data_IF_358238414380
#
_entry.id   IF_358238414380
#
_cell.length_a   1.000
_cell.length_b   1.000
_cell.length_c   1.000
_cell.angle_alpha   90.00
_cell.angle_beta   90.00
_cell.angle_gamma   90.00
#
_symmetry.space_group_name_H-M   'P 1'
#
loop_
_entity.id
_entity.type
_entity.pdbx_description
1 polymer ?
#
# COMPACT_ATOMS: atom_id res chain seq x y z
N UNK A 1 42.12 -22.11 -18.91
CA UNK A 1 40.37 -22.07 -19.25
C UNK A 1 40.03 -21.62 -17.33
N UNK A 2 39.50 -20.77 -17.51
CA UNK A 2 38.85 -19.90 -16.47
C UNK A 2 37.49 -20.02 -16.46
N UNK A 3 37.00 -21.11 -15.69
CA UNK A 3 35.50 -20.76 -15.87
C UNK A 3 35.18 -19.63 -15.18
N UNK A 4 34.59 -18.62 -15.58
CA UNK A 4 33.84 -17.65 -15.10
C UNK A 4 32.57 -17.90 -14.51
N UNK A 5 32.04 -18.39 -13.33
CA UNK A 5 31.22 -18.43 -12.76
C UNK A 5 30.17 -17.40 -12.79
N UNK A 6 29.42 -17.12 -13.78
CA UNK A 6 28.39 -15.56 -13.72
C UNK A 6 27.17 -16.31 -12.47
N UNK A 7 27.58 -15.92 -10.97
CA UNK A 7 27.16 -16.06 -10.14
C UNK A 7 25.82 -15.01 -9.96
N UNK A 8 24.95 -15.39 -10.84
CA UNK A 8 23.26 -14.81 -10.90
C UNK A 8 22.91 -15.49 -10.12
N UNK A 9 22.09 -14.33 -8.85
CA UNK A 9 21.53 -14.05 -7.80
C UNK A 9 20.41 -15.10 -8.45
N UNK A 10 19.90 -15.54 -7.01
CA UNK A 10 18.52 -16.86 -6.95
C UNK A 10 17.10 -15.52 -7.35
N UNK A 11 15.98 -16.16 -7.30
CA UNK A 11 15.38 -14.97 -7.92
C UNK A 11 14.57 -14.91 -6.76
N UNK A 12 14.66 -15.49 -5.11
CA UNK A 12 14.50 -14.86 -3.99
C UNK A 12 15.62 -14.11 -3.52
N UNK A 13 17.09 -13.62 -3.88
CA UNK A 13 17.70 -12.77 -3.70
C UNK A 13 17.46 -11.50 -4.33
N UNK A 14 17.02 -11.97 -6.27
CA UNK A 14 16.52 -10.25 -6.64
C UNK A 14 15.28 -9.69 -5.95
N UNK A 15 14.59 -10.44 -5.47
CA UNK A 15 13.35 -9.82 -4.75
C UNK A 15 13.72 -9.24 -3.96
N UNK A 16 14.25 -9.66 -2.59
CA UNK A 16 14.97 -9.07 -1.72
C UNK A 16 15.61 -7.71 -1.81
N UNK A 17 16.50 -7.86 -2.54
CA UNK A 17 17.07 -6.87 -3.18
C UNK A 17 15.41 -5.55 -3.93
N UNK A 18 15.31 -5.79 -4.62
CA UNK A 18 14.10 -4.89 -5.20
C UNK A 18 13.43 -4.33 -4.04
N UNK A 19 12.98 -5.18 -3.11
CA UNK A 19 12.94 -4.92 -1.49
C UNK A 19 13.02 -3.85 -0.91
N UNK A 20 14.16 -4.90 -0.46
CA UNK A 20 15.12 -3.73 0.06
C UNK A 20 15.44 -2.11 -0.42
N UNK A 21 15.76 -2.10 -1.78
CA UNK A 21 16.17 -1.04 -2.97
C UNK A 21 14.75 0.17 -2.11
N UNK A 22 13.33 -0.45 -2.33
CA UNK A 22 12.28 0.55 -2.39
C UNK A 22 12.25 0.94 -0.75
N UNK A 23 12.40 -0.10 -0.13
CA UNK A 23 12.17 0.29 1.68
C UNK A 23 13.26 1.38 1.52
N UNK A 24 14.44 1.12 1.21
CA UNK A 24 15.50 2.08 1.61
C UNK A 24 15.28 3.49 0.85
N UNK A 25 14.42 3.43 -0.15
CA UNK A 25 14.25 4.59 -0.66
C UNK A 25 12.70 5.46 -0.24
N UNK A 26 11.81 4.23 0.95
CA UNK A 26 10.97 5.17 1.50
C UNK A 26 11.87 5.46 2.92
N UNK A 27 13.15 5.24 3.59
CA UNK A 27 13.64 5.38 4.68
C UNK A 27 14.39 6.76 4.24
N UNK A 28 15.01 7.03 3.16
CA UNK A 28 15.68 8.24 2.83
C UNK A 28 14.56 9.10 2.34
N UNK A 29 13.44 8.83 2.11
CA UNK A 29 12.73 10.19 1.75
C UNK A 29 12.12 10.56 3.35
N UNK A 30 11.91 9.80 4.31
CA UNK A 30 11.32 10.05 5.95
C UNK A 30 13.01 10.70 6.07
N UNK A 31 14.26 9.84 6.13
CA UNK A 31 15.23 10.72 6.44
C UNK A 31 15.24 11.83 6.15
N UNK A 32 14.99 12.52 4.93
CA UNK A 32 15.44 13.72 4.23
C UNK A 32 13.87 15.00 4.80
N UNK A 33 12.77 14.24 5.47
CA UNK A 33 11.87 14.78 5.64
C UNK A 33 12.49 15.12 7.17
N UNK A 34 12.86 14.52 7.77
CA UNK A 34 13.31 15.14 8.91
C UNK A 34 14.51 15.50 9.01
N UNK A 35 15.34 15.73 8.46
CA UNK A 35 16.77 16.43 8.30
C UNK A 35 15.88 17.93 7.21
N UNK A 36 15.17 17.86 6.66
CA UNK A 36 14.64 18.92 6.44
C UNK A 36 14.27 20.46 7.47
N UNK A 37 13.44 19.40 8.64
CA UNK A 37 12.27 19.92 9.30
C UNK A 37 13.41 20.05 10.57
N UNK A 38 13.84 19.41 11.34
CA UNK A 38 15.00 19.34 12.54
C UNK A 38 16.55 20.29 12.54
N UNK A 39 17.01 19.92 10.99
CA UNK A 39 18.40 19.97 11.15
C UNK A 39 18.86 21.30 9.94
N UNK A 40 18.13 21.36 9.22
CA UNK A 40 18.21 22.51 8.17
C UNK A 40 17.47 23.85 8.19
N UNK A 41 16.01 23.41 8.96
CA UNK A 41 15.00 24.29 8.99
C UNK A 41 14.69 25.15 7.75
N UNK A 42 14.96 24.34 6.42
CA UNK A 42 14.48 24.80 4.95
C UNK A 42 13.04 24.70 4.54
N UNK A 43 12.27 23.83 5.49
CA UNK A 43 10.67 23.42 4.93
C UNK A 43 10.99 23.30 3.81
N UNK A 44 11.59 22.82 3.04
CA UNK A 44 11.41 22.75 1.69
C UNK A 44 10.55 22.14 0.92
N UNK A 45 9.13 22.09 0.13
CA UNK A 45 8.10 21.13 -0.10
C UNK A 45 9.05 20.12 -1.05
N UNK A 46 10.01 20.30 -1.32
CA UNK A 46 11.22 18.94 -2.28
C UNK A 46 11.30 17.64 -0.96
N UNK A 47 11.67 17.83 0.04
CA UNK A 47 11.88 16.84 1.03
C UNK A 47 10.65 16.45 2.20
N UNK A 48 9.69 17.28 1.98
CA UNK A 48 8.31 16.87 2.61
C UNK A 48 7.25 15.93 2.36
N UNK A 49 7.54 14.86 2.67
CA UNK A 49 6.83 13.55 2.71
C UNK A 49 4.95 14.28 2.38
N UNK A 50 4.91 14.72 3.11
CA UNK A 50 3.13 15.17 3.67
C UNK A 50 3.00 16.04 2.47
N UNK A 51 3.28 16.17 1.75
CA UNK A 51 3.32 16.87 0.08
C UNK A 51 2.32 16.41 -0.33
N UNK A 52 1.08 16.55 -0.84
CA UNK A 52 0.70 16.63 -2.14
C UNK A 52 1.28 16.82 -3.80
N UNK A 53 1.44 16.07 -4.79
CA UNK A 53 2.24 16.18 -5.79
C UNK A 53 3.55 16.06 -5.38
N UNK A 54 3.98 15.86 -3.90
CA UNK A 54 5.39 15.86 -3.84
C UNK A 54 6.73 14.83 -4.62
N UNK A 55 7.42 14.94 -4.48
CA UNK A 55 8.54 14.23 -5.07
C UNK A 55 8.28 12.04 -4.10
N UNK A 56 7.93 12.35 -3.01
CA UNK A 56 7.68 11.31 -2.77
C UNK A 56 6.44 10.84 -2.66
N UNK A 57 5.71 11.23 -2.97
CA UNK A 57 4.16 10.62 -3.52
C UNK A 57 4.69 9.98 -4.54
N UNK A 58 5.26 10.95 -6.08
CA UNK A 58 5.76 10.54 -7.43
C UNK A 58 6.09 8.81 -7.11
N UNK A 59 7.37 8.93 -5.77
CA UNK A 59 7.91 7.86 -5.73
C UNK A 59 7.01 6.40 -5.75
N UNK A 60 5.85 6.81 -4.23
CA UNK A 60 4.56 5.92 -4.29
C UNK A 60 4.00 5.60 -5.70
N UNK A 61 3.31 6.63 -6.98
CA UNK A 61 3.38 6.18 -8.19
C UNK A 61 3.65 5.20 -8.82
N UNK A 62 5.08 5.51 -8.73
CA UNK A 62 6.40 4.31 -9.78
C UNK A 62 5.63 3.10 -9.28
N UNK A 63 5.86 3.07 -7.89
CA UNK A 63 5.01 1.58 -7.33
C UNK A 63 4.23 1.55 -7.96
N UNK A 64 3.02 1.77 -7.59
CA UNK A 64 2.00 1.50 -8.09
C UNK A 64 1.41 1.09 -9.59
N UNK A 65 2.08 1.85 -10.74
CA UNK A 65 2.86 1.37 -11.72
C UNK A 65 3.51 0.00 -12.21
N UNK A 66 4.44 -0.13 -11.04
CA UNK A 66 5.43 -1.63 -11.36
C UNK A 66 4.31 -2.35 -10.76
N UNK A 67 3.74 -2.23 -9.63
CA UNK A 67 2.94 -3.76 -9.22
C UNK A 67 1.47 -3.44 -10.21
N UNK A 68 1.09 -2.53 -11.14
CA UNK A 68 0.14 -3.28 -12.62
C UNK A 68 0.89 -3.54 -13.41
N UNK A 69 1.91 -3.43 -13.64
CA UNK A 69 3.23 -4.31 -14.45
C UNK A 69 3.57 -5.77 -14.09
N UNK A 70 3.83 -5.73 -12.95
CA UNK A 70 4.30 -6.81 -12.53
C UNK A 70 2.72 -7.99 -12.62
N UNK A 71 1.68 -7.73 -12.14
CA UNK A 71 0.55 -8.22 -12.57
C UNK A 71 0.41 -8.37 -13.77
N UNK A 72 0.25 -8.02 -14.75
CA UNK A 72 0.57 -8.03 -16.36
C UNK A 72 1.66 -9.19 -16.31
N UNK A 73 2.55 -9.33 -15.80
CA UNK A 73 3.54 -10.46 -16.08
C UNK A 73 2.55 -11.65 -15.06
N UNK A 74 2.13 -11.28 -14.26
CA UNK A 74 1.51 -12.79 -13.57
C UNK A 74 0.47 -13.66 -14.64
N UNK A 75 -0.21 -12.52 -15.24
CA UNK A 75 -1.64 -12.60 -15.82
C UNK A 75 -1.04 -14.03 -16.93
N UNK A 76 0.34 -13.51 -17.60
CA UNK A 76 0.93 -14.07 -19.08
C UNK A 76 1.19 -15.52 -19.04
N UNK A 77 1.87 -15.50 -17.62
CA UNK A 77 2.57 -16.43 -16.85
C UNK A 77 1.18 -17.79 -16.27
N UNK A 78 0.75 -16.91 -15.45
CA UNK A 78 -0.72 -17.98 -15.44
C UNK A 78 -1.28 -18.41 -16.07
N UNK A 79 -1.66 -17.53 -16.94
CA UNK A 79 -2.78 -17.20 -17.99
C UNK A 79 -4.12 -17.30 -17.18
N UNK A 80 -4.01 -16.19 -16.52
CA UNK A 80 -5.85 -16.30 -15.64
C UNK A 80 -5.50 -14.49 -15.91
N UNK A 81 -6.98 -14.12 -16.45
CA UNK A 81 -7.05 -12.73 -16.69
C UNK A 81 -8.15 -12.34 -14.96
N UNK A 82 -8.26 -13.01 -14.45
CA UNK A 82 -8.60 -12.70 -13.06
C UNK A 82 -8.04 -11.35 -12.61
N UNK A 83 -6.40 -11.84 -12.76
CA UNK A 83 -5.91 -10.39 -12.08
C UNK A 83 -5.82 -9.06 -12.77
N UNK A 84 -6.55 -8.82 -13.53
CA UNK A 84 -7.23 -7.59 -14.18
C UNK A 84 -8.20 -6.70 -12.98
N UNK A 85 -9.04 -7.65 -11.85
CA UNK A 85 -9.56 -6.96 -11.02
C UNK A 85 -8.62 -6.39 -10.32
N UNK A 86 -7.22 -6.94 -10.10
CA UNK A 86 -5.98 -6.57 -9.11
C UNK A 86 -5.37 -5.15 -10.09
N UNK A 87 -5.53 -4.99 -10.97
CA UNK A 87 -4.60 -4.28 -11.86
C UNK A 87 -5.62 -2.84 -11.92
N UNK A 88 -6.98 -3.13 -11.97
CA UNK A 88 -7.96 -1.80 -11.82
C UNK A 88 -7.86 -1.26 -10.45
N UNK A 89 -7.61 -2.33 -9.27
CA UNK A 89 -7.87 -2.06 -8.22
C UNK A 89 -6.71 -0.82 -7.66
N UNK A 90 -5.27 -0.81 -8.16
CA UNK A 90 -4.11 -0.53 -8.16
C UNK A 90 -3.96 0.86 -9.04
N UNK A 91 -4.83 0.77 -10.12
CA UNK A 91 -4.73 2.12 -11.56
C UNK A 91 -5.16 2.99 -10.89
N UNK A 92 -6.49 2.63 -10.26
CA UNK A 92 -7.55 3.14 -9.13
C UNK A 92 -6.92 3.85 -7.87
N UNK A 93 -6.18 3.45 -6.79
CA UNK A 93 -5.14 3.79 -6.18
C UNK A 93 -4.29 5.14 -6.64
N UNK A 94 -3.50 4.67 -7.67
CA UNK A 94 -2.61 6.00 -8.45
C UNK A 94 -3.70 6.65 -9.17
N UNK A 95 -4.94 7.00 -9.70
CA UNK A 95 -5.58 7.77 -10.09
C UNK A 95 -6.16 8.57 -9.05
N UNK A 96 -6.76 8.04 -7.92
CA UNK A 96 -7.26 8.60 -6.97
C UNK A 96 -6.27 9.60 -6.42
N UNK A 97 -4.93 9.16 -5.67
CA UNK A 97 -3.75 9.98 -5.44
C UNK A 97 -3.70 11.21 -6.43
N UNK A 98 -3.48 10.90 -7.78
CA UNK A 98 -2.40 11.47 -8.52
C UNK A 98 -3.71 13.01 -9.01
N UNK A 99 -4.86 12.51 -8.92
CA UNK A 99 -5.86 13.90 -8.93
C UNK A 99 -6.82 14.27 -7.98
N UNK A 100 -6.35 13.06 -6.67
CA UNK A 100 -7.57 13.86 -5.84
C UNK A 100 -8.64 13.15 -5.51
N UNK A 101 -9.33 12.24 -6.31
CA UNK A 101 -10.34 12.02 -6.54
C UNK A 101 -11.57 12.23 -5.37
N UNK A 102 -10.70 10.91 -4.00
CA UNK A 102 -11.53 11.01 -2.72
C UNK A 102 -11.71 12.49 -2.39
N UNK A 103 -10.94 13.77 -2.25
CA UNK A 103 -10.60 15.04 -1.71
C UNK A 103 -11.83 15.29 -2.49
N UNK A 104 -11.89 15.76 -4.05
CA UNK A 104 -12.70 16.28 -4.94
C UNK A 104 -14.05 15.95 -4.76
N UNK A 105 -14.14 14.89 -4.52
CA UNK A 105 -15.74 14.18 -4.88
C UNK A 105 -16.31 14.21 -3.20
N UNK A 106 -15.13 13.92 -1.97
CA UNK A 106 -15.64 13.69 -0.90
C UNK A 106 -16.15 15.52 -0.49
N UNK A 107 -15.69 16.43 -1.03
CA UNK A 107 -15.76 17.83 -0.96
C UNK A 107 -17.17 18.19 -1.23
N UNK A 108 -17.35 17.42 -2.39
CA UNK A 108 -18.57 17.99 -3.07
C UNK A 108 -19.65 17.12 -2.52
N UNK A 109 -19.82 16.15 -1.80
CA UNK A 109 -20.76 15.37 -1.27
C UNK A 109 -21.09 16.52 0.32
N UNK A 110 -20.49 16.70 0.48
CA UNK A 110 -20.71 17.31 2.03
C UNK A 110 -20.76 18.63 2.33
N UNK A 111 -20.33 19.55 0.96
CA UNK A 111 -20.31 20.84 0.37
C UNK A 111 -22.38 21.04 0.53
N UNK A 112 -22.76 20.56 0.65
CA UNK A 112 -24.35 20.57 1.06
C UNK A 112 -25.47 20.25 1.85
N UNK A 113 -25.00 19.80 2.47
CA UNK A 113 -25.06 18.72 3.88
C UNK A 113 -24.53 19.70 5.29
N UNK A 114 -25.91 20.00 5.85
CA UNK A 114 -25.79 20.77 7.28
C UNK A 114 -26.04 19.07 7.97
N UNK A 115 -24.73 18.94 8.96
CA UNK A 115 -24.57 18.83 10.57
C UNK A 115 -23.45 19.11 10.95
N UNK A 116 -23.50 18.82 12.25
CA UNK A 116 -21.97 18.86 13.18
C UNK A 116 -21.30 18.43 13.17
N UNK A 117 -19.95 18.42 12.98
CA UNK A 117 -18.60 17.43 12.92
C UNK A 117 -18.45 17.04 14.05
N UNK A 118 -17.97 15.87 14.02
CA UNK A 118 -17.94 14.98 15.54
C UNK A 118 -16.37 14.19 14.93
N UNK A 119 -16.35 13.86 16.35
CA UNK A 119 -14.86 13.48 16.97
C UNK A 119 -13.39 14.21 16.65
N UNK A 120 -13.91 15.36 16.34
CA UNK A 120 -12.17 16.59 16.01
C UNK A 120 -12.21 16.51 14.53
N UNK A 121 -13.02 15.62 13.77
CA UNK A 121 -13.20 16.01 12.63
C UNK A 121 -13.66 16.95 11.93
N UNK A 122 -13.07 16.99 10.23
CA UNK A 122 -13.85 18.29 9.71
C UNK A 122 -15.01 17.62 8.82
N UNK A 123 -15.61 18.20 8.41
CA UNK A 123 -17.15 17.96 7.14
C UNK A 123 -16.52 17.12 6.24
N UNK A 124 -15.08 17.67 5.80
CA UNK A 124 -14.53 17.41 4.22
C UNK A 124 -13.80 16.43 4.68
N UNK A 125 -13.30 16.21 5.71
CA UNK A 125 -13.18 13.88 6.31
C UNK A 125 -13.76 13.05 6.46
N UNK A 126 -15.09 13.44 6.68
CA UNK A 126 -16.36 11.91 6.45
C UNK A 126 -16.94 12.32 4.99
N UNK A 127 -16.42 13.31 4.06
CA UNK A 127 -16.39 12.85 2.53
C UNK A 127 -15.61 12.24 2.12
N UNK A 128 -14.26 12.38 2.33
CA UNK A 128 -13.21 11.41 2.15
C UNK A 128 -13.75 10.29 2.34
N UNK A 129 -13.70 9.69 3.36
CA UNK A 129 -14.14 8.53 4.25
C UNK A 129 -15.33 7.56 3.19
N UNK A 130 -16.50 8.50 3.17
CA UNK A 130 -17.85 8.28 2.16
C UNK A 130 -17.27 7.83 1.01
N UNK A 131 -16.45 8.70 0.14
CA UNK A 131 -15.76 7.96 -1.14
C UNK A 131 -15.20 7.05 -0.79
N UNK A 132 -14.27 6.93 -0.14
CA UNK A 132 -12.98 5.83 0.20
C UNK A 132 -13.66 4.84 0.30
N UNK A 133 -14.49 4.29 1.26
CA UNK A 133 -15.30 3.48 1.64
C UNK A 133 -16.32 3.03 0.11
N UNK A 134 -17.13 3.74 -0.55
CA UNK A 134 -18.05 3.72 -1.50
C UNK A 134 -17.51 3.30 -2.62
N UNK A 135 -16.23 3.61 -3.05
CA UNK A 135 -15.26 3.31 -4.20
C UNK A 135 -14.67 1.80 -3.65
N UNK A 136 -14.71 1.56 -2.66
CA UNK A 136 -13.88 0.16 -2.22
C UNK A 136 -14.78 -0.85 -2.52
N UNK A 137 -16.23 -0.82 -2.00
CA UNK A 137 -17.15 -1.46 -1.93
C UNK A 137 -17.40 -1.66 -3.87
N UNK A 138 -16.89 -0.66 -4.14
CA UNK A 138 -17.57 -0.67 -6.02
C UNK A 138 -16.77 -1.56 -6.50
N UNK A 139 -14.89 -1.81 -5.99
CA UNK A 139 -13.79 -1.93 -6.98
C UNK A 139 -13.96 -3.44 -6.15
N UNK A 140 -14.66 -3.97 -4.52
CA UNK A 140 -15.03 -5.18 -4.27
C UNK A 140 -15.40 -6.19 -5.31
N UNK A 141 -16.93 -5.88 -5.66
CA UNK A 141 -17.85 -6.38 -6.81
C UNK A 141 -17.09 -7.34 -7.81
N UNK A 142 -16.11 -6.66 -8.64
CA UNK A 142 -15.66 -7.35 -9.86
C UNK A 142 -14.37 -8.51 -9.08
N UNK A 143 -13.71 -8.25 -7.69
CA UNK A 143 -12.80 -8.97 -7.14
C UNK A 143 -13.20 -9.95 -6.42
N UNK A 144 -14.48 -9.71 -5.63
CA UNK A 144 -14.95 -10.78 -5.16
C UNK A 144 -15.60 -11.84 -6.03
N UNK A 145 -16.10 -11.56 -7.60
CA UNK A 145 -16.54 -12.74 -8.49
C UNK A 145 -15.46 -13.39 -9.42
N UNK A 146 -14.05 -12.32 -9.79
CA UNK A 146 -12.61 -13.00 -10.04
C UNK A 146 -12.54 -14.24 -9.06
N UNK A 147 -12.18 -13.63 -7.38
CA UNK A 147 -12.04 -14.42 -6.22
C UNK A 147 -13.27 -16.21 -6.51
N UNK A 148 -14.29 -15.98 -6.86
CA UNK A 148 -15.35 -16.89 -6.76
C UNK A 148 -14.83 -17.74 -7.93
N UNK A 149 -14.83 -17.15 -9.23
CA UNK A 149 -14.21 -18.21 -10.09
C UNK A 149 -12.70 -18.45 -10.30
N UNK A 150 -12.01 -17.90 -9.86
CA UNK A 150 -9.98 -17.81 -9.84
C UNK A 150 -10.44 -18.82 -9.28
N UNK A 151 -8.76 -19.52 -9.72
CA UNK A 151 -8.37 -20.89 -9.04
C UNK A 151 -7.68 -20.24 -7.71
N UNK A 152 -7.58 -21.66 -7.04
CA UNK A 152 -7.45 -22.00 -5.69
C UNK A 152 -5.58 -20.94 -5.30
N UNK A 153 -4.30 -21.08 -6.40
CA UNK A 153 -3.37 -19.71 -6.06
C UNK A 153 -3.97 -18.34 -6.35
N UNK A 154 -5.12 -18.17 -7.37
CA UNK A 154 -5.57 -16.80 -7.59
C UNK A 154 -5.88 -15.66 -6.10
N UNK A 155 -6.79 -16.84 -5.56
CA UNK A 155 -7.32 -16.92 -4.04
C UNK A 155 -6.34 -16.55 -2.87
N UNK A 156 -5.82 -17.48 -3.11
CA UNK A 156 -4.48 -17.15 -2.25
C UNK A 156 -3.74 -16.05 -2.56
N UNK A 157 -3.20 -15.88 -3.36
CA UNK A 157 -2.66 -14.05 -3.65
C UNK A 157 -3.61 -13.38 -3.61
N UNK A 158 -5.06 -13.47 -3.74
CA UNK A 158 -5.82 -11.95 -3.27
C UNK A 158 -6.08 -12.09 -1.67
N UNK A 159 -5.34 -12.98 -0.94
CA UNK A 159 -5.59 -12.67 0.66
C UNK A 159 -4.82 -12.50 0.51
N UNK A 160 -3.44 -12.36 0.44
CA UNK A 160 -2.27 -11.99 0.86
C UNK A 160 -2.14 -10.84 0.18
N UNK A 161 -2.93 -10.12 -0.79
CA UNK A 161 -2.56 -8.40 -1.37
C UNK A 161 -3.90 -8.19 -0.61
N UNK A 162 -5.34 -9.04 -0.44
CA UNK A 162 -5.75 -8.19 0.83
C UNK A 162 -5.67 -7.55 1.94
N UNK A 163 -4.58 -8.39 2.52
CA UNK A 163 -3.67 -8.04 3.91
C UNK A 163 -2.94 -7.15 4.02
N UNK A 164 -2.48 -7.32 2.59
CA UNK A 164 -0.98 -5.56 2.40
C UNK A 164 -1.90 -4.69 2.37
N UNK A 165 -2.86 -4.43 1.61
CA UNK A 165 -3.81 -3.26 1.09
C UNK A 165 -4.63 -2.71 2.72
N UNK A 166 -4.70 -4.24 3.78
CA UNK A 166 -5.12 -3.80 5.10
C UNK A 166 -4.38 -3.04 5.20
N UNK A 167 -2.74 -3.47 5.56
CA UNK A 167 -2.10 -2.39 6.04
C UNK A 167 -1.85 -0.72 5.72
N UNK A 168 -2.19 -0.59 3.81
CA UNK A 168 -1.73 0.27 3.29
C UNK A 168 -3.31 1.35 3.99
N UNK A 169 -4.43 0.68 3.66
CA UNK A 169 -5.81 1.56 4.32
C UNK A 169 -5.34 1.69 6.11
N UNK A 170 -4.39 1.16 6.51
CA UNK A 170 -4.85 1.24 7.90
C UNK A 170 -3.76 2.80 8.27
N UNK A 171 -2.85 2.92 7.32
CA UNK A 171 -2.21 4.29 7.58
C UNK A 171 -2.50 5.05 6.90
N UNK A 172 -3.25 5.03 5.86
CA UNK A 172 -3.87 6.11 5.06
C UNK A 172 -5.58 6.62 5.40
N UNK A 173 -5.98 6.07 6.27
CA UNK A 173 -7.58 6.04 6.66
C UNK A 173 -7.50 6.21 8.44
N UNK A 174 -6.71 5.09 8.93
CA UNK A 174 -7.18 5.01 10.71
C UNK A 174 -5.98 5.85 10.96
N UNK A 175 -4.39 5.71 10.19
CA UNK A 175 -3.85 6.72 11.32
C UNK A 175 -3.87 8.46 10.71
N UNK A 176 -4.27 8.85 9.80
CA UNK A 176 -4.44 10.15 9.04
C UNK A 176 -5.86 10.19 9.82
N UNK A 177 -6.89 9.76 10.17
CA UNK A 177 -8.07 10.58 11.02
C UNK A 177 -8.05 10.22 12.56
N UNK A 178 -6.28 9.35 12.98
CA UNK A 178 -6.19 9.46 14.10
C UNK A 178 -5.25 11.24 13.95
N UNK A 179 -4.40 11.40 13.46
CA UNK A 179 -3.64 12.37 13.25
C UNK A 179 -4.18 13.52 13.10
N UNK A 180 -5.64 14.03 12.46
CA UNK A 180 -6.60 14.95 12.55
C UNK A 180 -7.32 15.14 13.55
N UNK A 181 -7.96 13.91 14.06
CA UNK A 181 -8.24 13.99 15.30
C UNK A 181 -8.11 14.35 16.62
N UNK A 182 -7.14 13.95 16.92
CA UNK A 182 -6.26 14.28 18.59
C UNK A 182 -5.84 15.37 18.58
N UNK A 183 -5.56 16.21 17.74
CA UNK A 183 -5.26 18.11 18.15
C UNK A 183 -4.24 18.11 18.55
N UNK A 184 -2.89 17.21 18.49
CA UNK A 184 -1.70 16.85 19.57
C UNK A 184 -0.80 18.13 19.32
N UNK A 185 0.18 18.26 20.29
CA UNK A 185 0.97 19.47 20.07
C UNK A 185 1.71 19.01 18.91
N UNK A 186 2.97 20.25 18.14
CA UNK A 186 3.56 20.05 17.35
C UNK A 186 4.28 18.99 16.68
N UNK A 187 4.94 18.30 17.95
CA UNK A 187 5.90 17.08 17.76
C UNK A 187 4.74 15.57 17.81
N UNK A 188 3.95 15.75 18.48
CA UNK A 188 3.06 14.96 18.05
C UNK A 188 2.46 14.28 16.54
N UNK A 189 1.75 16.02 16.36
CA UNK A 189 1.22 16.00 14.57
C UNK A 189 2.50 15.30 13.81
N UNK A 190 3.28 15.98 13.80
CA UNK A 190 4.94 15.93 12.76
C UNK A 190 5.10 14.23 13.27
N UNK A 191 4.76 13.58 14.23
CA UNK A 191 5.23 12.14 14.07
C UNK A 191 4.40 11.27 13.75
N UNK A 192 3.14 11.46 14.24
CA UNK A 192 1.60 11.01 13.38
C UNK A 192 1.54 11.05 11.98
N UNK A 193 1.60 12.26 10.95
CA UNK A 193 1.92 12.56 10.23
C UNK A 193 3.18 11.70 9.39
N UNK A 194 4.56 11.37 9.82
CA UNK A 194 5.43 10.88 9.90
C UNK A 194 5.15 9.07 9.65
N UNK A 195 4.44 8.81 10.52
CA UNK A 195 3.93 7.40 10.52
C UNK A 195 2.69 7.14 9.64
N UNK A 196 2.42 8.32 9.28
CA UNK A 196 0.68 8.24 8.67
C UNK A 196 1.83 7.59 6.83
N UNK A 197 2.56 8.64 6.53
CA UNK A 197 3.30 8.47 4.86
C UNK A 197 3.82 7.52 4.79
N UNK A 198 5.00 7.70 6.08
CA UNK A 198 5.57 6.87 5.66
C UNK A 198 5.55 5.19 5.73
N UNK A 199 4.24 4.47 6.85
CA UNK A 199 3.55 3.57 6.82
C UNK A 199 2.82 3.47 5.40
N UNK A 200 1.97 4.19 4.98
CA UNK A 200 1.96 4.06 3.25
C UNK A 200 3.03 3.66 2.15
N UNK A 201 4.20 4.77 2.25
CA UNK A 201 5.13 3.97 1.12
C UNK A 201 5.68 2.35 1.67
N UNK A 202 6.00 2.28 2.70
CA UNK A 202 6.47 1.25 2.93
C UNK A 202 5.41 -0.18 2.91
N UNK A 203 4.02 0.22 3.08
CA UNK A 203 2.89 -0.85 2.22
C UNK A 203 2.63 -0.96 0.98
N UNK A 204 3.41 0.16 0.24
CA UNK A 204 3.23 -0.38 -1.14
C UNK A 204 4.36 -1.21 -1.48
N UNK A 205 5.55 -0.61 -1.16
CA UNK A 205 7.01 -1.59 -1.08
C UNK A 205 6.33 -3.12 -0.99
N UNK A 206 6.07 -3.08 0.19
CA UNK A 206 5.91 -4.40 0.34
C UNK A 206 4.80 -5.17 -0.70
N UNK A 207 3.84 -4.66 -0.67
CA UNK A 207 2.69 -4.95 -2.48
C UNK A 207 3.34 -5.37 -3.21
N UNK A 208 4.68 -4.09 -3.53
CA UNK A 208 5.17 -4.49 -4.91
C UNK A 208 6.36 -5.61 -4.80
N UNK A 209 7.17 -5.89 -4.09
CA UNK A 209 7.91 -6.51 -3.73
C UNK A 209 7.22 -8.18 -3.62
N UNK A 210 5.75 -8.39 -3.38
CA UNK A 210 4.91 -9.12 -3.19
C UNK A 210 4.62 -9.49 -4.16
N UNK A 211 4.07 -8.87 -4.94
CA UNK A 211 3.24 -9.49 -6.78
C UNK A 211 4.80 -9.57 -7.24
N UNK A 212 6.08 -9.08 -7.20
CA UNK A 212 6.84 -9.75 -7.85
C UNK A 212 7.63 -10.96 -7.71
N UNK A 213 7.79 -11.22 -6.47
CA UNK A 213 7.06 -12.82 -5.97
C UNK A 213 6.38 -14.09 -6.91
N UNK A 214 5.26 -13.08 -6.73
CA UNK A 214 4.15 -13.97 -7.64
C UNK A 214 4.35 -14.17 -9.11
N UNK A 215 5.53 -13.14 -9.91
CA UNK A 215 5.99 -13.49 -11.20
C UNK A 215 7.03 -14.74 -11.54
N UNK A 216 7.35 -15.05 -10.17
CA UNK A 216 8.26 -16.38 -10.25
C UNK A 216 7.94 -17.73 -10.35
N UNK A 217 8.79 -18.72 -10.49
CA UNK A 217 8.19 -20.40 -10.51
C UNK A 217 7.89 -20.62 -8.86
N UNK A 218 8.22 -19.73 -8.00
CA UNK A 218 7.84 -19.77 -6.43
C UNK A 218 5.96 -20.00 -5.77
N UNK A 219 5.72 -21.18 -6.55
CA UNK A 219 3.88 -21.42 -6.69
C UNK A 219 3.61 -21.95 -5.16
N UNK A 220 4.91 -21.98 -4.27
CA UNK A 220 4.68 -22.53 -2.29
C UNK A 220 4.63 -21.30 -1.53
N UNK A 221 4.87 -19.96 -1.77
CA UNK A 221 5.19 -19.05 -1.05
C UNK A 221 3.63 -18.04 -0.99
N UNK A 222 2.76 -18.60 -0.21
CA UNK A 222 1.64 -17.64 0.46
C UNK A 222 2.22 -17.17 2.05
N UNK A 223 1.75 -15.95 2.42
CA UNK A 223 2.09 -15.24 3.07
C UNK A 223 0.60 -16.01 4.34
N UNK A 224 -0.32 -16.26 3.96
CA UNK A 224 -2.12 -16.87 4.20
C UNK A 224 -1.26 -18.26 4.82
N UNK A 225 -0.53 -19.07 4.17
CA UNK A 225 -0.52 -20.50 4.42
C UNK A 225 0.82 -20.50 5.76
N UNK A 226 1.80 -19.44 5.57
CA UNK A 226 2.95 -19.46 6.63
C UNK A 226 2.73 -18.91 8.17
N UNK A 227 1.27 -18.02 7.38
CA UNK A 227 0.63 -17.63 8.83
C UNK A 227 -0.20 -18.63 9.35
N UNK A 228 -0.96 -19.85 8.57
CA UNK A 228 -1.68 -20.73 9.05
C UNK A 228 -1.23 -21.68 9.68
N UNK A 229 0.13 -22.42 9.28
CA UNK A 229 0.95 -23.21 9.77
C UNK A 229 1.64 -22.65 11.07
N UNK A 230 1.82 -21.75 11.50
CA UNK A 230 2.46 -21.04 12.57
C UNK A 230 1.15 -21.18 13.57
N UNK A 231 0.24 -20.66 12.97
CA UNK A 231 -1.50 -20.70 14.21
C UNK A 231 -1.40 -22.00 14.59
N UNK A 232 -1.42 -23.35 13.47
CA UNK A 232 -1.55 -24.75 14.19
C UNK A 232 -0.48 -24.95 14.90
N UNK A 233 1.07 -25.10 14.34
CA UNK A 233 1.87 -25.10 15.36
C UNK A 233 1.33 -24.98 16.92
N UNK A 234 1.59 -23.51 16.95
CA UNK A 234 1.00 -23.23 18.51
C UNK A 234 0.12 -23.14 19.44
N UNK A 235 -1.26 -23.88 18.32
CA UNK A 235 -2.34 -24.41 19.21
C UNK A 235 -2.08 -26.39 19.46
N UNK A 236 -0.97 -26.88 18.95
CA UNK A 236 -0.96 -27.90 19.11
C UNK A 236 0.03 -28.00 20.94
N UNK A 237 1.37 -26.94 20.63
CA UNK A 237 1.75 -26.72 21.79
C UNK A 237 0.89 -26.33 23.12
N UNK A 238 -0.12 -26.04 23.21
CA UNK A 238 -0.96 -25.34 23.96
C UNK A 238 -2.43 -26.60 24.31
N UNK A 239 -1.90 -27.52 24.14
CA UNK A 239 -2.72 -29.11 24.02
C UNK A 239 -2.01 -29.69 24.51
N UNK A 240 -0.78 -30.29 24.39
CA UNK A 240 0.16 -30.76 25.19
C UNK A 240 0.97 -30.20 26.26
#
# INVERSE_FOLDING_TARGET
MIYKHSSTPSFEVTILLFVGLLVCGDFAFMGLHLLNTFVLGTQSPFFNIERDRGVAEFFQYIKYIWIALLLCVVILREKSMAYISWIVVFLYFLCDDAIKIHESVGGLLVGNVDFVPMFGLRKQDFGELAVSVGTGLILLVPLIFSIWKGSNVFRKTSLDIFFLIGLLVFFGVVVDMFHIALHLSWGGSYLLGLIEDGGEMISVSLLAGYVFLRTGNSQNYFLYDAFMQRWQYRRAEAIS
#
